data_IF_903063335094
#
_entry.id   IF_903063335094
#
_cell.length_a   1.000
_cell.length_b   1.000
_cell.length_c   1.000
_cell.angle_alpha   90.00
_cell.angle_beta   90.00
_cell.angle_gamma   90.00
#
_symmetry.space_group_name_H-M   'P 1'
#
loop_
_entity.id
_entity.type
_entity.pdbx_description
1 polymer ?
#
# COMPACT_ATOMS: atom_id res chain seq x y z
N UNK A 1 48.03 5.25 30.37
CA UNK A 1 46.59 4.65 30.42
C UNK A 1 45.50 5.21 29.40
N UNK A 2 45.46 5.00 28.14
CA UNK A 2 44.64 5.36 27.55
C UNK A 2 43.42 4.81 27.41
N UNK A 3 41.93 4.78 27.91
CA UNK A 3 40.64 4.31 27.77
C UNK A 3 40.47 3.96 26.29
N UNK A 4 40.07 3.00 26.04
CA UNK A 4 40.03 2.82 24.91
C UNK A 4 38.12 2.58 24.45
N UNK A 5 37.69 3.73 23.97
CA UNK A 5 36.34 4.14 24.20
C UNK A 5 35.83 3.49 22.76
N UNK A 6 35.30 1.72 22.71
CA UNK A 6 34.62 1.22 22.12
C UNK A 6 33.38 0.82 23.11
N UNK A 7 32.56 2.22 23.15
CA UNK A 7 31.14 2.09 23.38
C UNK A 7 30.42 1.60 22.15
N UNK A 8 29.75 -0.10 22.35
CA UNK A 8 28.98 -0.63 21.70
C UNK A 8 28.09 0.74 21.65
N UNK A 9 27.43 0.85 19.80
CA UNK A 9 26.50 1.47 19.32
C UNK A 9 25.47 0.52 19.93
N UNK A 10 24.65 1.17 21.02
CA UNK A 10 23.34 0.56 21.14
C UNK A 10 21.99 1.14 19.99
N UNK A 11 21.39 -0.04 19.58
CA UNK A 11 20.55 -0.12 18.46
C UNK A 11 19.56 1.00 19.21
N UNK A 12 19.49 2.28 18.90
CA UNK A 12 18.11 2.91 19.14
C UNK A 12 17.00 2.68 18.44
N UNK A 13 15.89 1.97 18.71
CA UNK A 13 14.74 1.73 17.72
C UNK A 13 15.35 0.96 16.97
N UNK A 14 15.83 0.14 16.65
CA UNK A 14 16.25 -1.03 15.52
C UNK A 14 16.91 0.08 14.48
N UNK A 15 17.40 0.94 14.66
CA UNK A 15 17.73 2.24 13.58
C UNK A 15 19.35 1.74 13.69
N UNK A 16 20.10 0.92 13.17
CA UNK A 16 21.74 0.97 13.25
C UNK A 16 22.24 2.38 12.17
N UNK A 17 22.41 3.17 12.76
CA UNK A 17 23.29 4.07 11.90
C UNK A 17 24.78 3.92 12.32
N UNK A 18 25.07 3.08 10.92
CA UNK A 18 26.46 2.89 10.66
C UNK A 18 26.86 4.64 9.99
N UNK A 19 27.89 5.10 10.74
CA UNK A 19 28.61 6.37 10.21
C UNK A 19 29.23 6.02 8.34
N UNK A 20 29.55 4.45 8.81
CA UNK A 20 30.64 3.94 7.65
C UNK A 20 29.89 3.53 6.44
N UNK A 21 28.31 2.50 6.91
CA UNK A 21 27.65 2.46 5.30
C UNK A 21 26.90 3.76 4.43
N UNK A 22 27.88 4.85 4.44
CA UNK A 22 26.81 5.62 2.96
C UNK A 22 26.03 5.15 1.92
N UNK A 23 26.76 3.86 1.31
CA UNK A 23 25.84 3.26 0.52
C UNK A 23 25.11 2.19 0.74
N UNK A 24 24.33 1.51 1.58
CA UNK A 24 23.34 1.06 2.34
C UNK A 24 22.35 1.25 2.16
N UNK A 25 21.94 2.33 2.02
CA UNK A 25 20.38 2.76 2.31
C UNK A 25 19.25 2.30 1.45
N UNK A 26 19.67 1.87 0.58
CA UNK A 26 19.09 1.34 -1.09
C UNK A 26 19.00 -0.70 -0.39
N UNK A 27 20.21 -1.07 0.47
CA UNK A 27 19.79 -2.35 1.22
C UNK A 27 18.83 -2.15 1.96
N UNK A 28 18.77 -1.16 3.07
CA UNK A 28 18.10 -0.57 4.65
C UNK A 28 16.76 -0.94 3.41
N UNK A 29 16.16 -0.04 2.31
CA UNK A 29 14.85 0.44 2.19
C UNK A 29 14.54 -1.20 1.50
N UNK A 30 14.99 -1.89 0.69
CA UNK A 30 14.80 -3.39 -0.19
C UNK A 30 14.80 -4.29 1.03
N UNK A 31 15.34 -4.58 2.46
CA UNK A 31 14.91 -5.36 3.50
C UNK A 31 13.86 -4.88 4.42
N UNK A 32 12.93 -3.73 4.17
CA UNK A 32 12.06 -2.82 5.02
C UNK A 32 10.69 -3.27 3.78
N UNK A 33 11.05 -2.90 2.50
CA UNK A 33 10.04 -4.01 1.35
C UNK A 33 9.66 -5.13 1.84
N UNK A 34 10.87 -6.00 1.96
CA UNK A 34 10.34 -7.41 1.88
C UNK A 34 9.85 -7.42 3.32
N UNK A 35 10.28 -6.94 4.42
CA UNK A 35 9.72 -6.75 5.57
C UNK A 35 8.56 -6.77 6.01
N UNK A 36 7.50 -5.91 5.17
CA UNK A 36 6.33 -5.66 4.47
C UNK A 36 5.80 -6.62 4.04
N UNK A 37 6.23 -6.70 2.77
CA UNK A 37 5.96 -8.15 1.69
C UNK A 37 5.56 -9.22 2.95
N UNK A 38 6.33 -9.67 3.61
CA UNK A 38 6.79 -11.05 4.50
C UNK A 38 5.26 -10.72 5.49
N UNK A 39 5.22 -9.59 6.10
CA UNK A 39 4.25 -9.41 6.89
C UNK A 39 2.59 -9.58 6.55
N UNK A 40 2.89 -9.27 5.46
CA UNK A 40 1.36 -9.16 4.14
C UNK A 40 1.48 -10.73 4.22
N UNK A 41 2.06 -11.40 3.34
CA UNK A 41 1.83 -12.91 3.35
C UNK A 41 1.45 -13.81 4.62
N UNK A 42 2.26 -13.16 5.24
CA UNK A 42 1.87 -13.74 6.93
C UNK A 42 0.15 -13.55 7.49
N UNK A 43 -0.18 -12.35 7.17
CA UNK A 43 -1.77 -11.58 7.07
C UNK A 43 -2.62 -12.82 5.97
N UNK A 44 -2.09 -13.07 5.14
CA UNK A 44 -2.93 -13.44 4.14
C UNK A 44 -3.82 -14.99 4.90
N UNK A 45 -3.04 -15.67 5.57
CA UNK A 45 -3.65 -16.72 6.20
C UNK A 45 -4.73 -16.48 7.56
N UNK A 46 -4.24 -15.15 7.92
CA UNK A 46 -4.92 -14.73 9.27
C UNK A 46 -6.96 -14.07 8.11
N UNK A 47 -7.07 -14.15 7.20
CA UNK A 47 -8.10 -13.87 6.36
C UNK A 47 -7.98 -12.45 5.64
N UNK A 48 -7.03 -12.41 5.10
CA UNK A 48 -6.31 -10.78 4.38
C UNK A 48 -6.35 -10.80 2.87
N UNK A 49 -6.68 -12.66 2.69
CA UNK A 49 -7.00 -12.86 1.02
C UNK A 49 -8.37 -12.76 0.56
N UNK A 50 -9.14 -12.20 1.60
CA UNK A 50 -10.38 -12.35 1.10
C UNK A 50 -11.53 -13.54 1.25
N UNK A 51 -10.30 -14.59 0.38
CA UNK A 51 -11.86 -16.04 0.45
C UNK A 51 -12.01 -16.87 1.61
N UNK A 52 -11.81 -16.62 2.82
CA UNK A 52 -12.57 -17.04 4.34
C UNK A 52 -12.35 -15.69 5.28
N UNK A 53 -12.49 -14.56 4.05
CA UNK A 53 -11.53 -13.03 4.96
C UNK A 53 -12.33 -12.33 5.97
N UNK A 54 -11.34 -11.49 7.13
CA UNK A 54 -11.86 -10.73 8.10
C UNK A 54 -12.35 -10.07 7.61
N UNK A 55 -13.74 -9.27 8.43
CA UNK A 55 -14.20 -7.99 7.83
C UNK A 55 -13.35 -6.81 6.99
N UNK A 56 -13.52 -6.14 6.24
CA UNK A 56 -12.84 -5.31 5.54
C UNK A 56 -12.54 -4.03 6.38
N UNK A 57 -12.96 -3.60 7.54
CA UNK A 57 -12.63 -2.87 8.49
C UNK A 57 -11.74 -3.57 9.29
N UNK A 58 -11.61 -4.82 9.43
CA UNK A 58 -10.68 -5.50 10.07
C UNK A 58 -9.38 -5.89 9.41
N UNK A 59 -9.14 -6.16 7.88
CA UNK A 59 -8.71 -6.12 7.41
C UNK A 59 -7.67 -4.52 6.93
N UNK A 60 -8.44 -3.34 7.49
CA UNK A 60 -7.93 -1.71 7.25
C UNK A 60 -7.07 -1.58 8.37
N UNK A 61 -7.87 -2.34 9.29
CA UNK A 61 -6.86 -2.35 10.61
C UNK A 61 -6.00 -3.09 10.77
N UNK A 62 -5.38 -4.47 10.65
CA UNK A 62 -4.53 -4.70 10.26
C UNK A 62 -3.64 -4.05 8.98
N UNK A 63 -3.66 -3.69 7.99
CA UNK A 63 -2.85 -2.83 7.16
C UNK A 63 -2.21 -1.99 7.72
N UNK A 64 -3.02 -1.02 8.69
CA UNK A 64 -3.29 0.12 9.35
C UNK A 64 -1.81 -0.21 10.75
N UNK A 65 -2.05 -0.86 11.17
CA UNK A 65 -1.28 -1.54 12.48
C UNK A 65 0.00 -2.09 11.77
N UNK A 66 -0.08 -3.34 10.97
CA UNK A 66 1.45 -4.03 10.74
C UNK A 66 2.35 -3.93 9.37
N UNK A 67 1.29 -3.21 8.31
CA UNK A 67 2.11 -2.53 7.30
C UNK A 67 2.28 -1.60 6.83
N UNK A 68 1.41 -0.60 7.17
CA UNK A 68 1.80 1.15 6.99
C UNK A 68 2.69 1.57 7.53
N UNK A 69 3.18 0.65 8.78
CA UNK A 69 4.02 1.53 9.89
C UNK A 69 5.35 0.86 9.14
N UNK A 70 5.80 -0.12 8.48
CA UNK A 70 7.10 -0.47 8.16
C UNK A 70 7.26 0.15 6.73
N UNK A 71 6.34 0.58 5.70
CA UNK A 71 6.63 1.33 4.93
C UNK A 71 6.41 2.50 5.04
N UNK A 72 5.96 3.42 6.10
CA UNK A 72 6.20 4.46 5.99
C UNK A 72 7.37 4.56 6.90
N UNK A 73 7.75 4.18 7.51
CA UNK A 73 9.35 4.07 8.15
C UNK A 73 10.63 3.73 7.14
N UNK A 74 10.23 3.09 5.96
CA UNK A 74 11.13 2.71 5.07
C UNK A 74 10.84 3.82 4.31
N UNK A 75 10.03 4.73 3.95
CA UNK A 75 9.85 6.00 3.15
C UNK A 75 10.58 7.03 3.84
N UNK A 76 10.30 7.26 4.95
CA UNK A 76 11.02 8.29 6.15
C UNK A 76 12.78 8.24 6.43
N UNK A 77 13.00 7.64 5.95
CA UNK A 77 14.50 7.21 5.79
C UNK A 77 14.82 7.54 4.53
N UNK A 78 13.95 7.52 3.39
CA UNK A 78 14.27 8.19 2.01
C UNK A 78 14.13 9.38 2.22
N UNK A 79 13.64 10.36 2.70
CA UNK A 79 13.19 11.70 3.18
C UNK A 79 14.58 11.90 4.08
N UNK A 80 14.88 11.72 5.12
CA UNK A 80 16.00 12.01 6.03
C UNK A 80 16.88 11.92 4.98
N UNK A 81 17.40 11.09 4.64
CA UNK A 81 18.61 10.99 3.72
C UNK A 81 18.45 12.21 2.49
N UNK A 82 17.86 12.65 1.84
CA UNK A 82 17.58 13.34 0.74
C UNK A 82 17.63 15.06 1.37
N UNK A 83 17.26 15.19 2.56
CA UNK A 83 17.31 15.82 3.06
C UNK A 83 18.57 16.59 4.00
N UNK A 84 19.48 15.35 4.50
CA UNK A 84 21.33 15.11 4.53
C UNK A 84 21.74 15.65 3.32
N UNK A 85 21.22 14.83 2.23
CA UNK A 85 22.21 15.11 1.30
C UNK A 85 22.08 16.87 0.86
N UNK A 86 21.27 17.72 0.92
CA UNK A 86 20.91 19.32 0.60
C UNK A 86 22.04 20.39 1.35
N UNK A 87 22.36 19.66 2.24
CA UNK A 87 23.38 19.83 3.23
C UNK A 87 24.62 19.80 2.92
N UNK A 88 25.15 19.11 1.92
CA UNK A 88 26.72 18.78 1.81
C UNK A 88 27.04 19.27 0.62
N UNK A 89 26.99 20.51 0.15
CA UNK A 89 27.37 21.29 -1.22
C UNK A 89 28.76 21.25 -0.98
N UNK A 90 30.02 20.45 -1.86
CA UNK A 90 31.42 20.18 -1.67
C UNK A 90 31.71 19.56 -2.65
N UNK A 91 31.90 19.64 -4.19
CA UNK A 91 32.47 19.08 -5.07
C UNK A 91 32.15 18.21 -5.76
N UNK A 92 31.28 17.68 -5.90
CA UNK A 92 31.02 16.29 -6.51
C UNK A 92 29.29 16.98 -7.04
N UNK A 93 29.09 16.32 -8.40
CA UNK A 93 28.11 16.25 -9.01
C UNK A 93 26.97 16.12 -7.74
N UNK A 94 25.83 17.29 -7.63
CA UNK A 94 25.02 17.03 -6.45
C UNK A 94 24.07 15.77 -6.38
N UNK A 95 24.27 15.49 -5.64
CA UNK A 95 23.37 14.13 -5.36
C UNK A 95 21.73 14.24 -6.29
N UNK A 96 21.19 15.44 -5.91
CA UNK A 96 20.19 15.92 -6.83
C UNK A 96 20.37 15.77 -8.20
N UNK A 97 21.50 16.24 -8.67
CA UNK A 97 21.58 15.88 -9.97
C UNK A 97 22.22 14.76 -10.48
N UNK A 98 22.65 13.44 -9.76
CA UNK A 98 22.26 12.11 -9.76
C UNK A 98 21.05 11.71 -9.72
N UNK A 99 20.20 12.04 -9.07
CA UNK A 99 18.95 11.44 -9.31
C UNK A 99 18.08 11.95 -10.46
N UNK A 100 18.30 13.60 -10.90
CA UNK A 100 18.06 13.75 -12.12
C UNK A 100 18.22 12.89 -13.52
N UNK A 101 19.75 12.39 -13.81
CA UNK A 101 20.21 11.88 -14.26
C UNK A 101 19.92 10.69 -14.70
N UNK A 102 19.36 9.99 -13.63
CA UNK A 102 18.74 8.70 -13.63
C UNK A 102 17.58 8.74 -13.58
N UNK A 103 16.52 9.86 -12.91
CA UNK A 103 15.43 9.99 -13.67
C UNK A 103 15.02 10.33 -15.18
N UNK A 104 16.53 10.59 -15.89
CA UNK A 104 15.96 11.10 -17.44
C UNK A 104 16.84 9.97 -18.31
N UNK A 105 17.35 9.40 -17.83
CA UNK A 105 17.97 8.54 -18.49
C UNK A 105 17.59 6.56 -18.34
N UNK A 106 16.92 6.39 -17.72
CA UNK A 106 16.11 5.10 -17.81
C UNK A 106 14.93 5.13 -18.76
N UNK A 107 15.27 3.92 -19.41
CA UNK A 107 13.62 3.64 -19.84
C UNK A 107 12.61 3.48 -18.93
N UNK A 108 11.59 3.53 -19.55
CA UNK A 108 10.31 3.11 -18.97
C UNK A 108 10.21 1.38 -18.53
N UNK A 109 10.86 0.62 -19.65
CA UNK A 109 10.72 -0.68 -19.49
C UNK A 109 11.85 -1.49 -18.22
N UNK A 110 12.57 -0.30 -17.54
CA UNK A 110 13.57 -0.93 -16.52
C UNK A 110 12.91 -0.93 -14.98
N UNK A 111 13.41 -2.26 -14.57
CA UNK A 111 12.79 -2.57 -13.47
C UNK A 111 13.49 -1.50 -12.11
N UNK A 112 14.14 -0.04 -12.95
CA UNK A 112 14.36 0.66 -11.47
C UNK A 112 13.60 1.22 -10.30
N UNK A 113 14.23 1.20 -9.44
CA UNK A 113 13.38 2.48 -8.24
C UNK A 113 12.92 3.32 -8.97
N UNK A 114 13.71 4.26 -9.86
CA UNK A 114 13.55 5.60 -10.26
C UNK A 114 12.57 5.55 -10.89
N UNK A 115 12.02 4.65 -11.81
CA UNK A 115 10.80 4.44 -12.81
C UNK A 115 9.76 4.03 -12.07
N UNK A 116 10.04 3.43 -10.80
CA UNK A 116 8.62 3.42 -9.68
C UNK A 116 8.28 5.07 -8.71
N UNK A 117 9.05 5.46 -8.92
CA UNK A 117 9.18 6.99 -8.38
C UNK A 117 8.71 8.14 -9.12
N UNK A 118 9.62 7.41 -10.47
CA UNK A 118 8.60 8.55 -11.46
C UNK A 118 6.90 7.81 -12.09
N UNK A 119 6.48 6.45 -11.99
CA UNK A 119 5.43 6.50 -12.57
C UNK A 119 4.34 6.15 -11.51
N UNK A 120 4.55 6.24 -9.83
CA UNK A 120 3.62 6.53 -8.89
C UNK A 120 2.93 7.81 -8.96
N UNK A 121 3.85 8.86 -9.20
CA UNK A 121 3.19 10.03 -9.25
C UNK A 121 2.04 10.36 -10.41
N UNK A 122 2.57 9.74 -11.53
CA UNK A 122 1.68 9.52 -12.69
C UNK A 122 0.34 8.43 -12.33
N UNK A 123 0.72 7.49 -11.94
CA UNK A 123 -0.65 6.66 -11.70
C UNK A 123 -1.75 7.28 -10.95
N UNK A 124 -1.45 8.32 -9.85
CA UNK A 124 -2.10 8.62 -9.02
C UNK A 124 -2.49 10.20 -9.21
N UNK A 125 -2.07 10.93 -10.45
CA UNK A 125 -2.21 12.23 -10.56
C UNK A 125 -1.95 12.89 -9.46
N UNK A 126 -0.49 12.89 -9.17
CA UNK A 126 0.08 13.47 -8.34
C UNK A 126 1.03 14.38 -8.77
N UNK A 127 1.90 16.01 -8.62
CA UNK A 127 2.75 16.57 -8.98
C UNK A 127 4.04 15.72 -9.43
N UNK A 128 4.21 15.92 -10.88
CA UNK A 128 5.56 15.08 -11.59
C UNK A 128 7.03 16.05 -10.41
N UNK A 129 7.57 14.37 -10.43
CA UNK A 129 9.11 14.68 -9.35
C UNK A 129 9.72 15.63 -9.83
N UNK A 130 9.69 16.24 -10.92
CA UNK A 130 10.37 18.03 -11.07
C UNK A 130 9.27 18.42 -10.55
N UNK A 131 8.17 18.67 -10.69
CA UNK A 131 7.73 19.48 -9.55
C UNK A 131 7.79 19.36 -8.37
N UNK A 132 7.91 18.44 -8.01
CA UNK A 132 8.03 18.03 -6.21
C UNK A 132 9.87 18.39 -5.86
N UNK A 133 10.81 18.32 -6.77
CA UNK A 133 11.84 19.01 -6.84
C UNK A 133 12.18 20.21 -6.53
N UNK A 134 11.61 21.28 -7.77
CA UNK A 134 11.65 22.57 -8.21
C UNK A 134 10.49 23.33 -6.67
N UNK A 135 9.64 22.52 -6.10
CA UNK A 135 9.00 23.10 -5.08
C UNK A 135 8.18 21.70 -4.43
N UNK A 136 9.04 21.96 -3.10
CA UNK A 136 8.41 20.91 -2.38
C UNK A 136 7.33 21.00 -1.53
N UNK A 137 6.43 20.66 -1.35
CA UNK A 137 5.50 20.97 -0.77
C UNK A 137 5.45 20.47 1.00
N UNK A 138 5.21 21.43 1.85
CA UNK A 138 5.14 20.88 3.30
C UNK A 138 4.50 19.77 3.84
N UNK A 139 5.24 18.96 4.68
CA UNK A 139 4.50 17.96 5.40
C UNK A 139 3.11 16.98 5.00
N UNK A 140 2.74 18.51 5.88
CA UNK A 140 1.10 17.75 6.22
C UNK A 140 0.33 17.85 4.69
N UNK A 141 0.37 18.90 4.00
CA UNK A 141 0.22 19.41 2.53
C UNK A 141 0.51 18.15 1.90
N UNK A 142 1.42 17.75 2.34
CA UNK A 142 1.95 16.57 1.02
C UNK A 142 1.03 15.28 1.21
N UNK A 143 0.82 15.23 3.05
CA UNK A 143 0.16 14.40 3.23
C UNK A 143 -1.03 13.81 2.86
N UNK A 144 -1.75 15.29 2.86
CA UNK A 144 -3.18 15.32 2.29
C UNK A 144 -3.41 14.60 0.97
N UNK A 145 -2.42 15.55 -0.08
CA UNK A 145 -2.51 15.69 -1.58
C UNK A 145 -2.50 14.29 -1.35
N UNK A 146 -1.34 13.31 -1.04
CA UNK A 146 -1.11 11.93 -1.40
C UNK A 146 -2.35 10.98 -0.86
N UNK A 147 -3.24 11.35 0.49
CA UNK A 147 -4.23 10.54 0.31
C UNK A 147 -5.28 11.09 0.06
N UNK A 148 -5.56 12.32 -0.86
CA UNK A 148 -6.39 12.36 -2.02
C UNK A 148 -6.78 12.02 -2.99
N UNK A 149 -5.39 11.86 -3.55
CA UNK A 149 -5.34 11.16 -5.12
C UNK A 149 -5.13 9.65 -5.20
N UNK A 150 -4.91 9.63 -3.64
CA UNK A 150 -5.09 8.21 -3.75
C UNK A 150 -6.38 7.27 -3.99
N UNK A 151 -7.52 8.27 -3.06
CA UNK A 151 -8.70 7.95 -2.80
C UNK A 151 -9.36 8.36 -4.04
N UNK A 152 -9.00 9.53 -4.44
CA UNK A 152 -9.76 9.74 -6.22
C UNK A 152 -9.84 8.48 -7.04
N UNK A 153 -8.04 8.36 -7.12
CA UNK A 153 -7.75 6.60 -7.97
C UNK A 153 -8.57 5.86 -8.00
N UNK A 154 -8.27 5.27 -6.45
CA UNK A 154 -9.08 4.11 -6.71
C UNK A 154 -10.60 4.07 -6.17
N UNK A 155 -11.56 5.64 -5.87
CA UNK A 155 -13.21 5.39 -6.29
C UNK A 155 -13.18 5.33 -7.86
N UNK A 156 -12.63 5.97 -8.44
CA UNK A 156 -12.96 6.14 -10.25
C UNK A 156 -12.32 4.71 -10.74
N UNK A 157 -11.20 3.88 -9.79
CA UNK A 157 -11.29 2.76 -10.71
C UNK A 157 -12.47 1.39 -10.11
N UNK A 158 -12.18 1.45 -8.94
CA UNK A 158 -13.64 0.75 -8.40
C UNK A 158 -15.26 0.78 -8.91
N UNK A 159 -15.54 2.45 -9.51
CA UNK A 159 -16.33 2.76 -9.84
C UNK A 159 -16.34 2.16 -10.88
N UNK A 160 -15.10 2.15 -12.10
CA UNK A 160 -15.30 1.54 -13.39
C UNK A 160 -15.68 0.32 -13.32
N UNK A 161 -14.75 -0.25 -12.62
CA UNK A 161 -14.72 -1.91 -12.07
C UNK A 161 -16.50 -2.71 -12.01
N UNK A 162 -16.95 -1.27 -11.01
CA UNK A 162 -18.42 -2.24 -11.17
C UNK A 162 -19.36 -1.71 -11.55
N UNK A 163 -19.30 -0.95 -12.85
CA UNK A 163 -20.08 -0.14 -13.87
C UNK A 163 -20.12 -1.80 -15.16
N UNK A 164 -18.88 -2.46 -14.72
CA UNK A 164 -18.66 -3.27 -16.30
C UNK A 164 -19.36 -4.54 -15.20
N UNK A 165 -19.74 -4.49 -14.11
CA UNK A 165 -20.48 -6.25 -13.48
C UNK A 165 -22.13 -5.56 -13.50
N UNK A 166 -22.68 -6.76 -14.38
CA UNK A 166 -24.19 -6.53 -14.93
C UNK A 166 -24.81 -6.72 -13.40
N UNK A 167 -24.04 -7.92 -12.43
CA UNK A 167 -24.45 -8.24 -11.21
C UNK A 167 -25.18 -6.80 -9.92
N UNK A 168 -24.08 -5.95 -10.52
CA UNK A 168 -24.45 -4.37 -9.57
C UNK A 168 -25.12 -3.65 -10.41
N UNK A 169 -25.97 -3.56 -11.43
CA UNK A 169 -27.21 -2.48 -11.93
C UNK A 169 -28.14 -2.01 -11.23
N UNK A 170 -28.14 -2.93 -9.94
CA UNK A 170 -29.51 -2.79 -9.23
C UNK A 170 -29.08 -1.45 -7.69
N UNK A 171 -27.48 -1.63 -7.90
CA UNK A 171 -26.54 -0.88 -6.39
C UNK A 171 -26.48 0.69 -7.51
N UNK A 172 -26.73 1.55 -6.58
CA UNK A 172 -26.50 3.04 -6.87
C UNK A 172 -24.65 3.24 -6.35
N UNK A 173 -23.78 2.68 -7.63
CA UNK A 173 -22.39 3.13 -7.63
C UNK A 173 -22.05 4.42 -7.04
N UNK A 174 -23.03 5.06 -7.92
CA UNK A 174 -22.25 6.79 -8.02
C UNK A 174 -22.55 7.64 -6.57
N UNK A 175 -22.85 6.68 -5.46
CA UNK A 175 -23.32 6.89 -4.57
C UNK A 175 -21.89 6.52 -3.35
N UNK A 176 -21.58 5.59 -3.82
CA UNK A 176 -20.56 5.06 -3.01
C UNK A 176 -19.27 5.95 -3.24
N UNK A 177 -18.72 6.14 -2.07
CA UNK A 177 -17.22 7.49 -1.75
C UNK A 177 -16.29 6.77 -0.81
N UNK A 178 -15.28 6.44 -0.55
CA UNK A 178 -14.13 5.90 0.04
C UNK A 178 -13.70 6.70 1.41
N UNK A 179 -14.49 6.05 2.08
CA UNK A 179 -14.14 6.47 3.49
C UNK A 179 -15.39 7.05 4.32
N UNK A 180 -16.78 6.97 3.50
CA UNK A 180 -18.05 6.76 3.71
C UNK A 180 -18.99 5.49 3.82
N UNK A 181 -19.39 5.74 5.12
CA UNK A 181 -20.23 4.52 5.07
C UNK A 181 -21.61 4.42 3.80
N UNK A 182 -21.89 3.27 3.10
CA UNK A 182 -22.88 3.01 2.08
C UNK A 182 -24.35 3.50 2.33
N UNK A 183 -25.04 4.11 1.87
CA UNK A 183 -26.94 4.12 2.59
C UNK A 183 -27.59 2.98 3.26
N UNK A 184 -27.32 1.56 2.73
CA UNK A 184 -27.23 0.02 2.89
C UNK A 184 -27.41 0.16 4.38
N UNK A 185 -26.52 0.67 4.83
CA UNK A 185 -25.90 0.22 6.20
C UNK A 185 -26.01 1.07 7.21
N UNK A 186 -26.26 2.69 6.82
CA UNK A 186 -27.06 3.65 7.67
C UNK A 186 -28.69 3.27 7.59
N UNK A 187 -29.62 2.62 6.45
CA UNK A 187 -30.85 2.24 6.50
C UNK A 187 -30.86 1.08 7.28
N UNK A 188 -29.56 -0.07 7.87
CA UNK A 188 -29.60 -1.07 8.58
C UNK A 188 -30.32 -1.71 10.03
N UNK A 189 -30.23 -0.06 10.40
CA UNK A 189 -29.82 0.00 12.13
C UNK A 189 -29.83 -1.89 12.81
N UNK A 190 -30.71 -1.97 13.99
CA UNK A 190 -30.64 -2.83 14.60
C UNK A 190 -31.75 -4.19 13.73
N UNK A 191 -32.13 -3.78 12.64
CA UNK A 191 -33.01 -5.01 11.94
C UNK A 191 -32.11 -5.67 11.40
N UNK A 192 -32.38 -6.99 12.08
CA UNK A 192 -31.93 -8.24 11.24
C UNK A 192 -31.76 -8.55 10.42
N UNK A 193 -33.03 -8.50 9.29
CA UNK A 193 -33.22 -8.55 7.97
C UNK A 193 -32.89 -7.32 6.93
N UNK A 194 -32.59 -5.87 7.55
CA UNK A 194 -31.84 -5.38 6.44
C UNK A 194 -30.22 -5.23 6.76
N UNK A 195 -30.24 -5.94 8.31
CA UNK A 195 -28.36 -6.37 8.27
C UNK A 195 -27.80 -7.35 7.11
N UNK A 196 -28.44 -8.43 7.15
CA UNK A 196 -28.70 -9.46 5.95
C UNK A 196 -28.57 -8.88 4.90
N UNK A 197 -29.47 -8.45 4.00
CA UNK A 197 -29.48 -7.82 3.07
C UNK A 197 -28.63 -6.49 2.83
N UNK A 198 -27.67 -6.06 3.33
CA UNK A 198 -27.12 -5.20 3.45
C UNK A 198 -25.50 -6.19 3.54
N UNK A 199 -25.47 -6.94 4.17
CA UNK A 199 -24.16 -8.14 3.80
C UNK A 199 -24.41 -8.81 2.86
N UNK A 200 -25.49 -9.19 1.96
CA UNK A 200 -24.98 -9.77 0.66
C UNK A 200 -24.99 -8.56 -0.31
N UNK A 201 -25.16 -7.43 -0.27
CA UNK A 201 -24.75 -6.69 -1.11
C UNK A 201 -23.34 -5.86 -0.88
N UNK A 202 -23.02 -6.01 0.23
CA UNK A 202 -21.47 -6.04 0.37
C UNK A 202 -20.34 -6.81 -0.06
N UNK A 203 -20.73 -8.52 -0.09
CA UNK A 203 -20.11 -8.92 -0.64
C UNK A 203 -20.30 -9.12 -1.91
N UNK A 204 -21.17 -8.54 -2.38
CA UNK A 204 -21.30 -8.33 -4.50
C UNK A 204 -20.49 -7.16 -4.50
N UNK A 205 -20.70 -6.18 -3.91
CA UNK A 205 -19.48 -5.02 -4.36
C UNK A 205 -17.73 -5.51 -4.23
N UNK A 206 -17.50 -6.40 -3.26
CA UNK A 206 -16.67 -6.90 -2.84
C UNK A 206 -16.18 -8.18 -3.65
N UNK A 207 -16.80 -8.53 -4.47
CA UNK A 207 -16.31 -9.99 -5.26
C UNK A 207 -16.53 -11.03 -4.76
N UNK A 208 -16.96 -11.46 -3.49
CA UNK A 208 -16.56 -12.32 -2.32
C UNK A 208 -18.05 -13.24 -2.41
N UNK A 209 -19.17 -12.28 -2.52
CA UNK A 209 -20.16 -13.05 -3.00
C UNK A 209 -20.56 -14.39 -3.80
N UNK A 210 -20.28 -15.00 -3.61
CA UNK A 210 -20.06 -16.58 -4.50
C UNK A 210 -21.85 -17.07 -5.16
N UNK A 211 -21.74 -16.38 -6.18
CA UNK A 211 -22.74 -16.59 -7.56
C UNK A 211 -23.30 -18.17 -7.37
N UNK A 212 -24.65 -18.64 -7.63
CA UNK A 212 -25.23 -20.13 -7.61
C UNK A 212 -23.94 -20.85 -8.98
N UNK A 213 -24.13 -20.09 -9.97
CA UNK A 213 -22.84 -20.10 -11.48
C UNK A 213 -21.83 -20.70 -10.63
N UNK A 214 -20.95 -19.92 -10.30
CA UNK A 214 -19.89 -20.51 -9.90
C UNK A 214 -19.48 -21.22 -8.64
N UNK A 215 -20.51 -21.80 -7.69
CA UNK A 215 -21.29 -23.15 -6.85
C UNK A 215 -21.12 -24.37 -7.86
N UNK A 216 -21.86 -23.91 -8.93
CA UNK A 216 -22.19 -25.03 -10.15
C UNK A 216 -21.34 -26.06 -10.43
N UNK A 217 -19.94 -24.93 -10.94
CA UNK A 217 -18.51 -25.44 -11.11
C UNK A 217 -17.65 -26.13 -10.29
N UNK A 218 -18.24 -25.38 -8.63
CA UNK A 218 -17.29 -26.40 -8.01
C UNK A 218 -18.52 -28.17 -7.48
N UNK A 219 -19.30 -27.88 -7.90
CA UNK A 219 -20.05 -29.05 -7.43
C UNK A 219 -19.99 -29.82 -8.43
N UNK A 220 -19.37 -29.97 -9.73
CA UNK A 220 -19.52 -30.91 -10.62
C UNK A 220 -18.41 -32.11 -10.02
N UNK A 221 -17.74 -31.60 -9.53
CA UNK A 221 -16.85 -32.83 -8.46
C UNK A 221 -17.27 -33.40 -7.34
N UNK A 222 -16.93 -34.49 -7.06
CA UNK A 222 -16.77 -35.04 -5.86
C UNK A 222 -15.51 -34.87 -5.46
N UNK A 223 -15.74 -33.39 -3.96
CA UNK A 223 -14.72 -32.89 -3.23
C UNK A 223 -14.20 -33.69 -1.99
N UNK A 224 -13.05 -34.56 -2.24
CA UNK A 224 -12.49 -35.61 -1.99
C UNK A 224 -11.74 -34.59 -0.50
N UNK A 225 -12.63 -35.13 0.27
CA UNK A 225 -12.48 -34.40 2.14
C UNK A 225 -10.98 -34.73 2.58
N UNK A 226 -9.84 -35.26 1.80
CA UNK A 226 -8.90 -35.39 2.30
C UNK A 226 -7.78 -34.39 1.86
N UNK A 227 -7.20 -33.31 2.71
CA UNK A 227 -5.97 -32.39 2.35
C UNK A 227 -5.17 -33.39 1.15
N UNK A 228 -5.02 -32.07 0.36
CA UNK A 228 -4.03 -32.74 -0.69
C UNK A 228 -2.46 -32.58 -0.16
N UNK A 229 -2.07 -32.39 0.83
CA UNK A 229 -0.98 -32.26 1.77
C UNK A 229 -0.88 -33.44 2.55
N UNK A 230 -1.88 -33.40 2.81
CA UNK A 230 -1.74 -35.19 4.16
C UNK A 230 -2.30 -36.40 3.30
N UNK A 231 -2.08 -36.68 1.77
CA UNK A 231 -2.18 -37.71 1.05
C UNK A 231 -0.30 -38.19 1.18
#
# INVERSE_FOLDING_TARGET
MALNSNNPKLPHLGITRDSKSRFDSIAVVQERIGTARRATYAMMGAGLNGANGLNPCDSLHLIRIFIVPRLTYGLESIRSKLQSLNTTSGNYDSIEELAWRQLATNSNSSNSWFIMVKSLPELFDLPSCNDLLKNPPGKSTWKNLVISSVNSYWEQKLMLEAKTKSSLKYIDIDRLSIGKTHLIWSSACSNTYAIAKASVKCRMLLDVYTLQANRHRFNQFELDPSCPQCK
#
